data_IF_856171261484
#
_entry.id   IF_856171261484
#
_cell.length_a   1.000
_cell.length_b   1.000
_cell.length_c   1.000
_cell.angle_alpha   90.00
_cell.angle_beta   90.00
_cell.angle_gamma   90.00
#
_symmetry.space_group_name_H-M   'P 1'
#
loop_
_entity.id
_entity.type
_entity.pdbx_description
1 polymer ?
#
# COMPACT_ATOMS: atom_id res chain seq x y z
N UNK A 1 -5.65 -25.04 25.87
CA UNK A 1 -6.58 -24.40 25.06
C UNK A 1 -6.73 -24.89 23.29
N UNK A 2 -7.88 -24.95 23.00
CA UNK A 2 -8.23 -25.53 21.43
C UNK A 2 -7.35 -24.73 20.74
N UNK A 3 -6.16 -24.65 20.04
CA UNK A 3 -5.81 -24.59 18.84
C UNK A 3 -6.20 -24.15 17.60
N UNK A 4 -6.63 -25.40 17.59
CA UNK A 4 -7.12 -26.07 15.92
C UNK A 4 -8.69 -24.95 15.95
N UNK A 5 -9.42 -24.80 16.97
CA UNK A 5 -10.72 -23.80 17.09
C UNK A 5 -10.20 -22.04 16.67
N UNK A 6 -9.12 -21.88 17.14
CA UNK A 6 -8.40 -20.08 16.95
C UNK A 6 -7.86 -20.27 15.48
N UNK A 7 -7.23 -21.26 14.71
CA UNK A 7 -6.68 -21.16 13.68
C UNK A 7 -7.69 -20.92 12.60
N UNK A 8 -8.70 -21.93 12.99
CA UNK A 8 -10.25 -22.01 11.68
C UNK A 8 -11.23 -20.86 12.45
N UNK A 9 -10.60 -20.31 13.14
CA UNK A 9 -11.47 -18.81 13.02
C UNK A 9 -11.50 -17.67 11.78
N UNK A 10 -12.94 -17.59 10.92
CA UNK A 10 -13.09 -16.21 10.23
C UNK A 10 -13.49 -15.66 10.86
N UNK A 11 -12.80 -14.39 10.52
CA UNK A 11 -13.07 -12.96 11.06
C UNK A 11 -14.12 -12.40 9.21
N UNK A 12 -15.83 -12.28 9.82
CA UNK A 12 -16.32 -12.12 9.23
C UNK A 12 -16.61 -10.50 8.35
N UNK A 13 -16.14 -9.74 9.04
CA UNK A 13 -15.65 -8.47 9.07
C UNK A 13 -14.66 -7.98 7.94
N UNK A 14 -13.60 -8.76 8.37
CA UNK A 14 -12.43 -9.06 7.03
C UNK A 14 -12.42 -9.85 6.05
N UNK A 15 -13.41 -11.20 6.20
CA UNK A 15 -13.16 -11.75 4.93
C UNK A 15 -12.03 -12.85 5.08
N UNK A 16 -11.23 -13.07 6.60
CA UNK A 16 -9.74 -13.64 6.36
C UNK A 16 -9.98 -14.58 8.02
N UNK A 17 -9.10 -15.20 8.04
CA UNK A 17 -8.86 -16.32 8.81
C UNK A 17 -7.07 -15.52 9.91
N UNK A 18 -7.64 -14.57 10.40
CA UNK A 18 -6.60 -13.72 11.38
C UNK A 18 -5.59 -14.58 11.49
N UNK A 19 -5.87 -15.88 12.19
CA UNK A 19 -4.89 -16.79 12.99
C UNK A 19 -4.11 -17.95 12.11
N UNK A 20 -4.87 -17.95 11.03
CA UNK A 20 -4.36 -19.45 10.33
C UNK A 20 -3.14 -19.69 9.35
N UNK A 21 -2.34 -18.30 9.39
CA UNK A 21 -0.76 -18.54 9.11
C UNK A 21 0.02 -18.85 10.01
N UNK A 22 1.19 -19.67 9.42
CA UNK A 22 2.26 -20.34 10.18
C UNK A 22 2.88 -19.76 11.51
N UNK A 23 2.69 -19.91 12.58
CA UNK A 23 3.09 -19.09 13.97
C UNK A 23 2.59 -17.68 14.01
N UNK A 24 0.96 -17.55 13.58
CA UNK A 24 0.37 -17.10 14.05
C UNK A 24 -0.08 -16.99 15.49
N UNK A 25 0.49 -18.27 15.99
CA UNK A 25 -0.54 -19.19 17.38
C UNK A 25 0.69 -19.38 17.54
N UNK A 26 1.24 -19.33 19.23
CA UNK A 26 2.57 -19.56 19.84
C UNK A 26 1.93 -19.89 21.31
N UNK A 27 2.70 -20.58 21.65
CA UNK A 27 2.15 -21.24 23.19
C UNK A 27 3.59 -20.70 24.09
N UNK A 28 3.30 -19.97 25.32
CA UNK A 28 4.48 -19.49 25.65
C UNK A 28 4.83 -20.10 27.18
N UNK A 29 5.97 -20.22 27.58
CA UNK A 29 6.14 -21.14 28.81
C UNK A 29 5.25 -21.19 29.86
N UNK A 30 4.52 -19.78 30.02
CA UNK A 30 3.66 -20.12 30.94
C UNK A 30 2.37 -20.63 30.75
N UNK A 31 2.18 -21.29 29.80
CA UNK A 31 1.01 -21.96 29.21
C UNK A 31 -0.18 -20.83 28.69
N UNK A 32 0.23 -19.73 28.29
CA UNK A 32 -0.40 -18.54 27.90
C UNK A 32 -0.50 -18.46 26.17
N UNK A 33 -1.34 -18.33 25.26
CA UNK A 33 -1.28 -17.81 24.21
C UNK A 33 -1.00 -16.60 23.75
N UNK A 34 -0.10 -16.51 22.53
CA UNK A 34 0.33 -15.61 22.21
C UNK A 34 -0.49 -15.57 20.87
N UNK A 35 -1.39 -14.79 20.22
CA UNK A 35 -2.11 -14.36 18.86
C UNK A 35 -1.20 -13.47 18.16
N UNK A 36 -0.37 -13.62 16.98
CA UNK A 36 -0.20 -12.67 15.84
C UNK A 36 -0.54 -12.48 15.06
N UNK A 37 -1.54 -11.96 14.37
CA UNK A 37 -1.89 -12.02 13.01
C UNK A 37 -1.04 -11.45 12.02
N UNK A 38 -0.12 -10.88 12.25
CA UNK A 38 0.97 -10.41 11.11
C UNK A 38 0.57 -9.24 10.40
N UNK A 39 -0.21 -8.30 10.93
CA UNK A 39 -0.72 -6.71 10.58
C UNK A 39 -1.66 -6.45 11.07
N UNK A 40 -1.50 -4.89 11.62
CA UNK A 40 -2.23 -4.14 12.85
C UNK A 40 -3.00 -3.87 12.65
N UNK A 41 -3.61 -4.77 13.64
CA UNK A 41 -5.02 -4.52 14.17
C UNK A 41 -5.72 -4.37 16.10
N UNK A 42 -5.01 -3.73 16.38
CA UNK A 42 -5.01 -3.51 17.77
C UNK A 42 -6.84 -3.17 17.80
N UNK A 43 -7.30 -2.49 17.19
CA UNK A 43 -8.87 -1.99 17.14
C UNK A 43 -9.71 -3.03 16.83
N UNK A 44 -9.19 -4.46 16.48
CA UNK A 44 -10.26 -5.67 16.61
C UNK A 44 -10.06 -6.55 17.66
N UNK A 45 -9.11 -6.49 18.47
CA UNK A 45 -8.56 -7.09 19.47
C UNK A 45 -10.12 -7.43 20.38
N UNK A 46 -10.72 -6.43 20.35
CA UNK A 46 -12.10 -6.87 21.47
C UNK A 46 -13.16 -7.52 20.86
N UNK A 47 -13.34 -7.30 19.51
CA UNK A 47 -14.06 -8.18 18.72
C UNK A 47 -13.49 -9.68 18.74
N UNK A 48 -12.62 -9.70 18.17
CA UNK A 48 -11.66 -11.18 18.87
C UNK A 48 -11.65 -11.85 19.60
N UNK A 49 -11.75 -11.19 20.53
CA UNK A 49 -11.61 -11.88 22.40
C UNK A 49 -13.42 -12.22 22.48
N UNK A 50 -14.11 -11.56 21.79
CA UNK A 50 -15.41 -11.86 21.97
C UNK A 50 -15.93 -12.94 21.08
N UNK A 51 -15.66 -12.96 20.16
CA UNK A 51 -15.74 -14.30 19.09
C UNK A 51 -15.09 -15.53 19.46
N UNK A 52 -14.06 -15.71 20.21
CA UNK A 52 -12.98 -16.54 20.60
C UNK A 52 -13.75 -17.38 21.89
N UNK A 53 -14.49 -16.32 22.81
CA UNK A 53 -14.72 -16.77 23.94
C UNK A 53 -16.12 -17.24 23.55
N UNK A 54 -17.21 -16.91 22.46
CA UNK A 54 -18.07 -17.35 21.77
C UNK A 54 -17.93 -18.83 21.80
N UNK A 55 -16.81 -19.17 21.05
CA UNK A 55 -16.55 -20.16 21.07
C UNK A 55 -16.13 -20.99 21.53
N UNK A 56 -16.12 -20.88 23.28
CA UNK A 56 -15.71 -21.66 24.44
C UNK A 56 -14.53 -21.62 24.77
N UNK A 57 -13.25 -20.75 24.52
CA UNK A 57 -12.05 -19.93 24.83
C UNK A 57 -12.27 -19.40 25.81
N UNK A 58 -11.26 -19.80 26.49
CA UNK A 58 -10.91 -18.82 27.96
C UNK A 58 -9.89 -17.60 27.02
N UNK A 59 -10.01 -16.61 27.00
CA UNK A 59 -9.26 -15.25 26.02
C UNK A 59 -8.30 -14.72 27.39
N UNK A 60 -8.53 -14.77 28.58
CA UNK A 60 -7.92 -14.07 29.22
C UNK A 60 -6.21 -14.74 29.71
N UNK A 61 -6.18 -15.37 29.14
CA UNK A 61 -4.36 -15.94 29.10
C UNK A 61 -3.48 -15.58 27.79
N UNK A 62 -5.04 -15.41 26.71
CA UNK A 62 -4.54 -14.65 25.59
C UNK A 62 -4.08 -13.32 25.60
N UNK A 63 -3.05 -13.17 24.91
CA UNK A 63 -2.24 -12.17 24.41
C UNK A 63 -2.08 -11.96 23.13
N UNK A 64 -1.82 -10.91 22.24
CA UNK A 64 -1.92 -9.91 20.59
C UNK A 64 -0.66 -9.62 20.68
N UNK A 65 0.14 -9.99 19.66
CA UNK A 65 1.27 -9.19 19.10
C UNK A 65 0.98 -8.41 18.01
N UNK A 66 0.48 -7.60 17.47
CA UNK A 66 0.17 -6.90 16.20
C UNK A 66 1.59 -6.47 15.24
N UNK A 67 2.83 -6.63 16.01
CA UNK A 67 3.92 -6.60 14.56
C UNK A 67 3.66 -7.47 13.30
N UNK A 68 3.60 -6.29 12.36
CA UNK A 68 3.85 -6.78 11.10
C UNK A 68 4.90 -7.34 10.71
N UNK A 69 4.35 -8.72 9.86
CA UNK A 69 5.20 -9.76 8.84
C UNK A 69 6.38 -9.24 7.76
N UNK A 70 7.06 -9.29 7.57
CA UNK A 70 7.81 -9.06 6.53
C UNK A 70 7.62 -9.68 5.43
N UNK A 71 6.76 -9.54 4.31
CA UNK A 71 7.30 -10.00 2.92
C UNK A 71 8.38 -10.78 2.41
N UNK A 72 8.32 -11.63 1.76
CA UNK A 72 9.52 -12.89 1.53
C UNK A 72 9.68 -12.26 -0.09
N UNK A 73 10.72 -12.08 -0.63
CA UNK A 73 10.68 -11.81 -2.05
C UNK A 73 11.81 -12.25 -2.46
N UNK A 74 12.28 -12.74 -4.12
CA UNK A 74 13.42 -13.10 -4.51
C UNK A 74 14.57 -12.05 -4.44
N UNK A 75 13.40 -11.00 -4.26
CA UNK A 75 14.53 -9.48 -4.70
C UNK A 75 15.32 -9.11 -3.37
N UNK A 76 16.42 -8.42 -2.96
CA UNK A 76 16.98 -7.94 -1.79
C UNK A 76 16.26 -6.78 -1.28
N UNK A 77 15.71 -7.76 0.34
CA UNK A 77 14.84 -6.83 1.19
C UNK A 77 15.56 -5.45 1.48
N UNK A 78 14.89 -4.59 1.52
CA UNK A 78 15.25 -2.97 2.25
C UNK A 78 15.67 -3.23 3.56
N UNK A 79 16.72 -2.89 4.33
CA UNK A 79 16.58 -3.03 5.61
C UNK A 79 15.76 -2.91 7.07
N UNK A 80 15.31 -1.45 6.07
CA UNK A 80 14.08 -0.37 7.05
C UNK A 80 12.92 -0.91 6.83
N UNK A 81 12.86 -1.30 5.70
CA UNK A 81 11.16 -1.33 5.28
C UNK A 81 10.38 -2.98 4.99
N UNK A 82 9.43 -3.43 5.73
CA UNK A 82 8.84 -4.37 5.44
C UNK A 82 8.14 -5.44 3.95
N UNK A 83 7.32 -4.14 3.95
CA UNK A 83 6.70 -4.80 3.31
C UNK A 83 6.30 -3.42 2.04
N UNK A 84 6.35 -3.11 0.85
CA UNK A 84 6.23 -2.60 -0.50
C UNK A 84 4.75 -2.65 -1.25
N UNK A 85 4.11 -1.77 -0.82
CA UNK A 85 2.94 -1.77 -1.98
C UNK A 85 2.90 -0.59 -2.98
N UNK A 86 2.97 -1.28 -4.14
CA UNK A 86 2.53 0.18 -5.23
C UNK A 86 1.60 0.34 -5.63
N UNK A 87 1.37 1.51 -5.90
CA UNK A 87 0.14 2.00 -6.22
C UNK A 87 0.25 2.38 -7.79
N UNK A 88 -0.66 1.89 -9.06
CA UNK A 88 -0.37 2.06 -9.93
C UNK A 88 -1.72 2.32 -10.90
N UNK A 89 -1.87 3.05 -12.05
CA UNK A 89 -2.56 3.34 -13.05
C UNK A 89 -2.26 3.43 -14.41
N UNK A 90 -3.33 2.79 -15.28
CA UNK A 90 -2.72 2.43 -16.78
C UNK A 90 -3.17 3.96 -17.44
N UNK A 91 -3.81 5.30 -16.78
CA UNK A 91 -3.67 6.65 -17.31
C UNK A 91 -3.52 7.59 -16.22
N UNK A 92 -2.98 8.77 -16.46
CA UNK A 92 -3.43 9.74 -15.91
C UNK A 92 -4.50 10.43 -15.21
N UNK A 93 -4.60 11.14 -14.09
CA UNK A 93 -5.81 11.86 -13.50
C UNK A 93 -6.82 10.86 -12.96
N UNK A 94 -6.60 9.52 -12.96
CA UNK A 94 -7.10 8.34 -12.53
C UNK A 94 -7.50 8.95 -10.85
N UNK A 95 -6.67 9.42 -10.33
CA UNK A 95 -6.44 9.75 -8.46
C UNK A 95 -5.90 8.96 -8.01
N UNK A 96 -4.82 8.20 -8.94
CA UNK A 96 -3.87 7.84 -7.79
C UNK A 96 -2.78 8.09 -6.85
N UNK A 97 -2.49 9.12 -7.35
CA UNK A 97 -1.72 9.88 -5.81
C UNK A 97 -2.68 10.29 -5.07
N UNK A 98 -4.13 10.68 -4.93
CA UNK A 98 -5.01 10.16 -3.60
C UNK A 98 -5.09 9.11 -2.85
N UNK A 99 -5.23 7.91 -4.01
CA UNK A 99 -5.41 6.70 -3.33
C UNK A 99 -3.87 6.72 -2.89
N UNK A 100 -2.86 7.11 -2.98
CA UNK A 100 -1.34 6.54 -2.16
C UNK A 100 -1.16 7.41 -1.08
N UNK A 101 -1.79 8.49 -0.84
CA UNK A 101 -1.75 9.22 0.47
C UNK A 101 -2.52 8.55 1.41
N UNK A 102 -3.81 8.38 0.93
CA UNK A 102 -5.02 8.07 1.97
C UNK A 102 -4.53 6.94 2.64
N UNK A 103 -4.44 5.71 1.65
CA UNK A 103 -3.64 4.61 1.94
C UNK A 103 -2.53 4.45 3.23
N UNK A 104 -1.54 5.43 2.58
CA UNK A 104 -0.77 5.52 3.39
C UNK A 104 -1.07 6.15 4.98
N UNK A 105 -1.90 7.17 5.11
CA UNK A 105 -2.58 7.64 6.55
C UNK A 105 -3.36 6.42 7.12
N UNK A 106 -3.94 5.83 5.89
CA UNK A 106 -5.07 5.05 6.46
C UNK A 106 -4.43 3.72 7.69
N UNK A 107 -3.14 3.61 6.59
CA UNK A 107 -2.60 2.12 7.45
C UNK A 107 -2.04 3.01 8.92
N UNK A 108 -1.10 4.09 8.44
CA UNK A 108 -1.00 4.91 9.96
C UNK A 108 -1.73 5.12 11.19
N UNK A 109 -3.23 5.18 10.79
CA UNK A 109 -3.71 5.50 11.75
C UNK A 109 -4.44 4.48 12.14
N UNK A 110 -4.84 3.17 11.87
CA UNK A 110 -4.52 1.78 12.43
C UNK A 110 -3.17 0.69 13.01
N UNK A 111 -2.47 2.18 13.31
CA UNK A 111 -0.98 1.54 14.06
C UNK A 111 0.24 1.37 13.12
N UNK A 112 0.06 1.13 11.84
CA UNK A 112 1.12 1.03 11.27
C UNK A 112 2.24 2.27 11.38
N UNK A 113 3.79 1.63 11.21
CA UNK A 113 4.36 2.47 10.57
C UNK A 113 4.74 3.01 8.95
N UNK A 114 4.40 3.53 8.86
CA UNK A 114 4.28 3.96 7.13
C UNK A 114 5.06 4.88 6.41
N UNK A 115 5.63 4.60 5.39
CA UNK A 115 6.37 5.53 4.28
C UNK A 115 5.52 5.56 2.89
N UNK A 116 5.68 6.94 2.33
CA UNK A 116 5.28 7.42 0.88
C UNK A 116 6.36 7.85 -0.31
N UNK A 117 6.66 7.32 -0.46
CA UNK A 117 7.14 7.42 -2.10
C UNK A 117 7.01 8.12 -3.11
N UNK A 118 6.73 9.14 -3.26
CA UNK A 118 6.27 9.98 -5.12
C UNK A 118 7.03 9.46 -5.66
N UNK A 119 7.31 8.76 -6.62
CA UNK A 119 7.79 8.17 -7.66
C UNK A 119 7.35 9.08 -9.49
N UNK A 120 6.00 9.25 -9.30
CA UNK A 120 5.79 10.58 -10.67
C UNK A 120 6.56 11.68 -10.93
N UNK A 121 7.66 11.62 -11.28
CA UNK A 121 8.97 12.64 -11.75
C UNK A 121 7.92 13.78 -12.61
N UNK A 122 6.80 13.36 -13.83
CA UNK A 122 6.15 14.24 -14.96
C UNK A 122 4.90 15.12 -14.12
N UNK A 123 4.47 14.61 -12.62
CA UNK A 123 3.76 15.40 -11.95
C UNK A 123 3.54 15.02 -10.77
N UNK A 124 4.84 15.63 -10.05
CA UNK A 124 5.16 15.12 -8.40
C UNK A 124 4.09 16.07 -7.91
N UNK A 125 2.75 15.23 -7.01
CA UNK A 125 1.62 15.94 -6.32
C UNK A 125 1.74 15.53 -4.71
N UNK A 126 2.23 14.26 -4.53
CA UNK A 126 2.59 13.97 -2.65
C UNK A 126 2.94 15.46 -1.11
N UNK A 127 3.59 15.81 -2.01
CA UNK A 127 4.15 17.13 -1.30
C UNK A 127 3.23 18.00 -1.24
N UNK A 128 2.57 18.39 -2.30
CA UNK A 128 1.61 19.59 -2.52
C UNK A 128 0.34 19.46 -1.59
N UNK A 129 -0.39 17.89 -1.46
CA UNK A 129 -0.99 17.39 -1.10
C UNK A 129 -1.08 16.94 0.61
N UNK A 130 0.39 17.01 0.94
CA UNK A 130 0.74 16.23 2.28
C UNK A 130 1.31 17.68 2.86
N UNK A 131 0.78 18.85 2.86
CA UNK A 131 1.29 20.54 2.97
C UNK A 131 1.95 21.00 2.55
N UNK A 132 2.59 20.97 1.36
CA UNK A 132 3.87 21.36 0.73
C UNK A 132 4.93 21.05 0.66
N UNK A 133 5.96 21.18 -0.59
CA UNK A 133 7.42 20.98 -0.39
C UNK A 133 8.37 21.23 0.35
N UNK A 134 9.22 20.71 1.03
CA UNK A 134 9.92 20.56 2.06
C UNK A 134 11.61 19.44 1.82
N UNK A 135 12.17 20.73 1.63
CA UNK A 135 13.53 19.86 1.03
C UNK A 135 13.83 19.18 2.21
N UNK A 136 14.48 17.62 1.97
CA UNK A 136 14.94 16.80 2.91
C UNK A 136 16.37 17.29 3.24
N UNK A 137 16.59 16.48 4.71
CA UNK A 137 18.33 16.77 4.89
C UNK A 137 19.02 16.33 4.31
N UNK A 138 19.91 16.38 4.75
CA UNK A 138 21.73 15.33 4.45
C UNK A 138 22.18 15.02 5.06
N UNK A 139 22.66 14.57 5.96
CA UNK A 139 23.91 14.55 7.04
C UNK A 139 25.19 14.10 6.22
N UNK A 140 25.18 13.37 5.28
CA UNK A 140 26.57 13.15 5.07
C UNK A 140 26.80 13.15 3.72
N UNK A 141 26.17 14.04 3.39
CA UNK A 141 25.46 14.67 1.34
C UNK A 141 25.53 13.36 0.54
N UNK A 142 25.29 12.23 0.76
CA UNK A 142 24.56 11.18 0.12
C UNK A 142 23.42 10.33 0.69
N UNK A 143 23.31 10.05 1.57
CA UNK A 143 21.78 10.06 1.85
C UNK A 143 20.59 11.04 2.52
N UNK A 144 19.64 10.93 2.04
CA UNK A 144 18.24 11.94 2.35
C UNK A 144 17.45 11.15 3.60
N UNK A 145 17.28 12.32 4.37
CA UNK A 145 16.52 12.13 5.84
C UNK A 145 14.78 12.39 4.99
N UNK A 146 13.94 11.17 5.46
CA UNK A 146 12.60 11.71 4.85
C UNK A 146 11.63 12.42 5.73
N UNK A 147 10.94 13.17 4.96
CA UNK A 147 10.19 14.48 5.19
C UNK A 147 9.16 13.88 6.69
N UNK A 148 8.88 13.76 7.65
CA UNK A 148 7.53 13.73 8.63
C UNK A 148 6.29 14.78 8.23
N UNK A 149 5.33 13.63 7.96
CA UNK A 149 4.27 14.57 7.42
C UNK A 149 2.98 13.64 7.70
N UNK A 150 1.88 14.14 8.94
CA UNK A 150 0.89 13.87 9.30
C UNK A 150 1.47 12.39 9.85
N UNK A 151 2.48 11.98 10.71
CA UNK A 151 3.02 10.50 11.09
C UNK A 151 3.48 9.84 10.14
N UNK A 152 3.21 9.86 8.86
CA UNK A 152 3.83 8.98 7.78
C UNK A 152 5.47 9.88 7.34
N UNK A 153 6.52 8.87 7.09
CA UNK A 153 7.34 9.39 6.48
C UNK A 153 7.44 9.63 4.99
N UNK A 154 7.76 10.78 4.33
CA UNK A 154 7.87 10.96 3.25
C UNK A 154 8.78 11.46 2.26
N UNK A 155 9.14 10.95 1.02
CA UNK A 155 9.95 11.96 0.27
C UNK A 155 9.39 11.92 -1.45
N UNK A 156 9.54 12.63 -1.81
CA UNK A 156 8.52 13.12 -3.15
C UNK A 156 10.45 13.80 -4.04
N UNK A 157 10.49 13.35 -5.61
CA UNK A 157 10.90 14.51 -6.56
C UNK A 157 10.62 15.60 -6.49
N UNK A 158 9.52 15.95 -6.00
CA UNK A 158 8.79 17.66 -5.90
C UNK A 158 9.55 17.94 -4.56
N UNK A 159 10.07 17.28 -3.49
CA UNK A 159 10.86 17.89 -2.59
C UNK A 159 12.10 18.26 -3.17
N UNK A 160 13.07 17.80 -3.99
CA UNK A 160 14.17 17.93 -4.64
C UNK A 160 14.25 18.65 -5.88
N UNK A 161 13.67 18.77 -6.43
CA UNK A 161 13.45 20.19 -7.40
C UNK A 161 12.43 21.04 -7.40
N UNK A 162 12.68 22.37 -7.68
CA UNK A 162 12.15 23.40 -7.71
C UNK A 162 11.08 23.34 -8.59
N UNK A 163 9.87 23.63 -8.22
CA UNK A 163 8.79 23.44 -9.34
C UNK A 163 8.68 24.62 -10.79
N UNK A 164 9.20 25.47 -10.76
CA UNK A 164 9.94 26.35 -11.85
C UNK A 164 10.59 25.81 -12.92
N UNK A 165 12.01 24.50 -12.33
CA UNK A 165 12.62 24.10 -13.23
C UNK A 165 12.05 23.33 -13.76
N UNK A 166 12.03 23.85 -15.44
CA UNK A 166 11.99 22.81 -16.21
C UNK A 166 12.94 21.48 -16.36
N UNK A 167 12.95 20.32 -15.72
CA UNK A 167 14.25 19.61 -16.42
C UNK A 167 13.71 18.42 -17.12
N UNK A 168 14.55 18.28 -18.48
CA UNK A 168 14.67 17.11 -19.37
C UNK A 168 14.62 15.68 -18.87
N UNK A 169 13.81 15.09 -18.36
CA UNK A 169 14.06 13.31 -18.13
C UNK A 169 13.66 12.84 -19.35
N UNK A 170 15.04 11.93 -19.03
CA UNK A 170 14.93 10.80 -20.12
C UNK A 170 14.62 9.62 -19.12
N UNK A 171 14.07 8.30 -19.83
CA UNK A 171 13.20 7.10 -19.37
C UNK A 171 14.80 6.62 -18.68
N UNK A 172 15.90 6.20 -18.83
CA UNK A 172 17.04 5.88 -17.85
C UNK A 172 17.07 6.61 -17.10
N UNK A 173 17.40 7.66 -16.77
CA UNK A 173 17.60 8.90 -15.71
C UNK A 173 16.54 8.48 -14.63
N UNK A 174 15.00 8.49 -14.89
CA UNK A 174 14.67 8.64 -14.05
C UNK A 174 14.37 7.43 -13.92
N UNK A 175 14.38 5.93 -14.06
CA UNK A 175 14.60 4.72 -13.17
C UNK A 175 15.68 4.77 -12.29
N UNK A 176 17.03 5.43 -12.60
CA UNK A 176 17.86 5.57 -11.90
C UNK A 176 17.67 6.26 -10.84
N UNK A 177 17.11 7.85 -10.80
CA UNK A 177 16.53 8.67 -10.06
C UNK A 177 15.78 8.31 -8.72
N UNK A 178 14.81 7.11 -9.34
CA UNK A 178 13.39 6.69 -8.64
C UNK A 178 14.14 5.37 -7.74
N UNK A 179 14.80 4.76 -8.58
CA UNK A 179 15.93 4.01 -7.34
C UNK A 179 16.72 4.33 -5.99
N UNK A 180 17.13 5.43 -6.57
CA UNK A 180 17.98 6.21 -6.40
C UNK A 180 17.24 6.89 -4.73
N UNK A 181 16.35 7.73 -4.94
CA UNK A 181 15.12 7.69 -3.92
C UNK A 181 15.19 7.02 -2.97
N UNK A 182 14.28 5.64 -3.30
CA UNK A 182 14.29 4.38 -2.28
C UNK A 182 15.31 4.06 -1.73
N UNK A 183 16.55 3.94 -2.50
CA UNK A 183 17.49 3.01 -1.84
C UNK A 183 18.84 3.97 -0.67
N UNK A 184 18.66 5.50 -0.87
CA UNK A 184 19.60 6.66 -0.53
C UNK A 184 18.70 6.97 0.69
N UNK A 185 17.08 6.83 0.69
CA UNK A 185 16.48 7.67 1.88
C UNK A 185 16.51 6.65 2.89
N UNK A 186 16.92 7.66 4.34
CA UNK A 186 17.21 6.79 5.26
C UNK A 186 15.73 6.58 6.11
N UNK A 187 14.95 5.18 5.30
CA UNK A 187 14.09 4.99 5.98
C UNK A 187 13.61 4.87 7.64
N UNK A 188 13.02 4.75 8.55
CA UNK A 188 13.22 4.65 9.73
C UNK A 188 12.06 2.99 10.01
N UNK A 189 12.38 2.13 10.15
CA UNK A 189 11.98 0.65 10.46
C UNK A 189 10.60 0.52 9.73
N UNK A 190 10.14 0.98 8.95
CA UNK A 190 8.70 0.84 8.18
C UNK A 190 8.14 -0.40 8.20
N UNK A 191 6.61 -0.31 8.24
CA UNK A 191 6.26 -1.89 8.04
C UNK A 191 5.70 -1.88 6.96
N UNK A 192 5.36 -0.46 6.41
CA UNK A 192 4.68 -0.43 5.34
C UNK A 192 5.55 1.00 4.48
N UNK A 193 5.97 0.79 3.28
CA UNK A 193 5.77 1.77 2.23
C UNK A 193 5.19 1.67 1.04
N UNK A 194 4.62 2.65 0.78
CA UNK A 194 3.80 2.94 -0.07
C UNK A 194 4.52 3.58 -1.53
N UNK A 195 4.83 3.06 -2.65
CA UNK A 195 5.13 3.56 -4.21
C UNK A 195 4.34 4.24 -4.73
N UNK A 196 3.89 5.29 -5.11
CA UNK A 196 2.76 6.20 -6.05
C UNK A 196 3.72 6.07 -7.47
N UNK A 197 3.22 5.14 -8.06
CA UNK A 197 4.00 4.73 -9.56
C UNK A 197 3.86 6.00 -10.41
N UNK A 198 4.90 6.49 -11.41
CA UNK A 198 4.44 7.17 -12.51
C UNK A 198 3.29 6.58 -13.26
N UNK A 199 1.79 7.50 -14.21
CA UNK A 199 1.03 6.84 -14.85
C UNK A 199 1.56 5.72 -15.83
N UNK A 200 0.73 5.25 -16.48
CA UNK A 200 0.97 4.37 -17.77
C UNK A 200 1.33 2.84 -17.40
N UNK A 201 1.97 2.16 -18.28
CA UNK A 201 2.64 0.30 -18.66
C UNK A 201 3.83 0.66 -18.98
N UNK A 202 4.52 1.58 -19.02
CA UNK A 202 5.83 1.28 -19.81
C UNK A 202 6.95 0.71 -19.20
N UNK A 203 8.18 0.87 -19.76
CA UNK A 203 9.37 0.38 -19.15
C UNK A 203 9.90 0.97 -17.93
N UNK A 204 9.62 2.22 -17.03
CA UNK A 204 9.90 2.61 -16.17
C UNK A 204 9.24 1.94 -14.64
N UNK A 205 8.26 1.84 -15.16
CA UNK A 205 7.31 0.80 -13.85
C UNK A 205 7.50 -0.36 -14.35
N UNK A 206 7.75 -1.22 -14.85
CA UNK A 206 8.49 -2.44 -15.18
C UNK A 206 9.52 -2.91 -14.70
N UNK A 207 10.51 -1.89 -15.04
CA UNK A 207 12.15 -1.85 -14.72
C UNK A 207 11.68 -1.68 -12.85
N UNK A 208 11.14 -0.91 -12.17
CA UNK A 208 11.02 -0.28 -11.01
C UNK A 208 10.44 -1.88 -10.25
N UNK A 209 9.14 -2.41 -10.78
CA UNK A 209 8.68 -3.19 -10.21
C UNK A 209 9.34 -4.47 -10.29
N UNK A 210 10.94 -4.84 -11.04
CA UNK A 210 12.02 -5.77 -11.28
C UNK A 210 12.41 -5.22 -10.14
N UNK A 211 13.16 -4.47 -9.56
CA UNK A 211 14.18 -3.97 -9.12
C UNK A 211 14.01 -3.85 -7.40
N UNK A 212 12.63 -3.00 -7.33
CA UNK A 212 12.15 -3.22 -5.85
C UNK A 212 11.54 -4.21 -5.09
N UNK A 213 11.63 -4.96 -3.66
CA UNK A 213 10.82 -6.14 -3.73
C UNK A 213 9.09 -5.50 -3.37
N UNK A 214 8.68 -5.17 -4.44
CA UNK A 214 7.25 -5.04 -4.07
C UNK A 214 6.41 -6.49 -3.94
N UNK A 215 5.66 -6.09 -2.39
CA UNK A 215 5.04 -7.15 -1.99
C UNK A 215 3.76 -7.50 -2.72
N UNK A 216 3.20 -6.57 -2.87
CA UNK A 216 1.52 -6.63 -4.40
C UNK A 216 1.62 -4.78 -4.41
N UNK A 217 0.47 -4.93 -5.40
CA UNK A 217 0.25 -3.92 -6.11
C UNK A 217 -1.60 -3.47 -6.16
N UNK A 218 -1.63 -2.33 -6.39
CA UNK A 218 -2.94 -1.74 -5.96
C UNK A 218 -3.57 -1.01 -7.55
N UNK A 219 -4.12 -1.63 -8.39
CA UNK A 219 -4.46 -1.00 -9.38
C UNK A 219 -5.53 0.44 -9.35
N UNK A 220 -5.21 1.46 -9.61
CA UNK A 220 -6.53 2.56 -9.80
C UNK A 220 -6.98 2.82 -11.19
N UNK A 221 -8.34 2.55 -11.40
CA UNK A 221 -8.57 3.07 -12.75
C UNK A 221 -9.96 4.11 -11.93
N UNK A 222 -10.79 4.23 -13.60
CA UNK A 222 -12.44 5.13 -13.61
C UNK A 222 -13.00 3.77 -14.69
N UNK A 223 -14.73 3.76 -14.63
CA UNK A 223 -15.47 3.10 -15.30
C UNK A 223 -15.45 3.10 -16.35
N UNK A 224 -14.82 4.03 -17.04
CA UNK A 224 -14.68 4.77 -18.91
C UNK A 224 -13.81 3.54 -19.69
N UNK A 225 -14.17 2.76 -20.35
CA UNK A 225 -13.58 1.62 -21.54
C UNK A 225 -12.21 2.06 -21.27
N UNK A 226 -11.95 3.05 -22.09
CA UNK A 226 -10.49 3.61 -22.34
C UNK A 226 -9.35 2.92 -20.92
N UNK A 227 -9.76 3.68 -19.68
CA UNK A 227 -9.09 3.54 -18.23
C UNK A 227 -9.76 2.02 -18.01
N UNK A 228 -10.70 1.14 -17.92
CA UNK A 228 -10.33 -0.34 -17.67
C UNK A 228 -9.43 -0.88 -18.75
N UNK A 229 -9.23 -0.41 -19.89
CA UNK A 229 -8.32 -1.15 -21.03
C UNK A 229 -6.77 -1.31 -21.11
N UNK A 230 -6.29 -0.10 -20.08
CA UNK A 230 -5.51 0.50 -19.49
C UNK A 230 -5.22 0.14 -18.67
N UNK A 231 -6.03 -0.35 -17.47
CA UNK A 231 -6.24 -0.89 -16.07
C UNK A 231 -5.80 -2.48 -16.54
N UNK A 232 -6.28 -2.95 -17.29
CA UNK A 232 -6.12 -4.78 -18.18
C UNK A 232 -4.16 -4.74 -18.19
N UNK A 233 -3.53 -3.73 -18.88
CA UNK A 233 -2.54 -3.83 -19.33
C UNK A 233 -1.70 -3.34 -18.37
N UNK A 234 -1.87 -2.62 -17.03
CA UNK A 234 -1.08 -2.47 -16.22
C UNK A 234 -1.28 -4.00 -15.35
N UNK A 235 -2.22 -4.58 -14.68
CA UNK A 235 -2.40 -5.97 -14.67
C UNK A 235 -2.02 -7.19 -15.18
N UNK A 236 -1.67 -6.64 -16.86
CA UNK A 236 -0.59 -7.99 -17.38
C UNK A 236 0.55 -7.50 -17.35
N UNK A 237 1.20 -6.36 -16.79
CA UNK A 237 2.58 -5.87 -16.50
C UNK A 237 3.08 -6.81 -15.50
N UNK A 238 1.55 -6.37 -14.06
CA UNK A 238 2.55 -6.98 -12.75
C UNK A 238 2.56 -8.39 -12.57
N UNK A 239 1.34 -9.15 -13.47
CA UNK A 239 1.69 -10.90 -13.82
C UNK A 239 3.05 -11.16 -14.50
N UNK A 240 3.61 -10.30 -15.37
CA UNK A 240 4.83 -10.61 -15.90
C UNK A 240 6.10 -10.91 -14.91
N UNK A 241 6.06 -10.01 -14.18
CA UNK A 241 7.08 -9.59 -12.99
C UNK A 241 6.41 -10.47 -11.73
N UNK A 242 5.84 -11.16 -11.59
CA UNK A 242 5.24 -11.94 -10.48
C UNK A 242 4.96 -10.89 -9.42
N UNK A 243 4.75 -9.97 -9.67
CA UNK A 243 3.96 -9.14 -8.26
C UNK A 243 2.47 -9.24 -8.28
N UNK A 244 1.69 -10.21 -6.97
CA UNK A 244 0.40 -9.86 -6.75
C UNK A 244 -0.54 -8.91 -7.10
N UNK A 245 -1.77 -8.63 -7.20
CA UNK A 245 -2.62 -7.79 -7.30
C UNK A 245 -3.65 -7.61 -6.10
N UNK A 246 -3.00 -6.65 -5.08
CA UNK A 246 -4.01 -7.04 -3.62
C UNK A 246 -5.54 -6.33 -4.13
N UNK A 247 -5.40 -5.85 -4.89
CA UNK A 247 -6.99 -5.07 -5.28
C UNK A 247 -6.69 -3.83 -6.69
N UNK A 248 -8.45 -3.79 -7.04
CA UNK A 248 -8.59 -2.88 -7.93
C UNK A 248 -9.40 -2.06 -7.30
N UNK A 249 -9.03 -0.41 -7.11
CA UNK A 249 -9.83 0.80 -6.93
C UNK A 249 -10.61 1.20 -8.01
N UNK A 250 -11.79 1.25 -8.36
CA UNK A 250 -12.61 2.00 -9.09
C UNK A 250 -12.87 3.42 -8.49
N UNK A 251 -12.22 4.35 -9.10
CA UNK A 251 -12.81 5.75 -8.78
C UNK A 251 -13.36 6.88 -9.98
N UNK A 252 -14.40 7.78 -8.74
CA UNK A 252 -15.04 8.32 -9.82
C UNK A 252 -16.67 7.13 -10.62
N UNK A 253 -16.56 6.32 -9.92
CA UNK A 253 -18.40 5.48 -10.56
C UNK A 253 -19.49 6.40 -9.81
N UNK A 254 -19.57 7.04 -9.14
CA UNK A 254 -20.37 7.88 -8.17
C UNK A 254 -20.63 9.45 -7.87
N UNK A 255 -21.18 10.21 -8.56
CA UNK A 255 -21.13 12.08 -8.19
C UNK A 255 -22.73 11.92 -7.48
N UNK A 256 -22.54 12.43 -6.30
CA UNK A 256 -23.79 12.79 -5.19
C UNK A 256 -24.05 13.94 -4.96
N UNK A 257 -24.91 14.47 -6.09
CA UNK A 257 -25.79 16.36 -5.83
C UNK A 257 -25.28 16.52 -4.74
N UNK A 258 -24.66 17.42 -4.27
CA UNK A 258 -25.21 18.01 -2.91
C UNK A 258 -26.14 18.63 -2.95
N UNK A 259 -26.87 19.06 -3.27
CA UNK A 259 -28.12 19.99 -3.81
C UNK A 259 -29.33 19.06 -2.91
N UNK A 260 -29.71 17.92 -4.07
CA UNK A 260 -30.05 17.00 -3.70
C UNK A 260 -30.25 15.66 -3.34
N UNK A 261 -29.09 15.10 -3.76
CA UNK A 261 -28.86 13.56 -3.16
C UNK A 261 -28.43 12.65 -4.24
N UNK A 262 -29.26 13.38 -5.26
CA UNK A 262 -29.18 12.29 -6.90
C UNK A 262 -28.16 11.34 -6.95
N UNK A 263 -27.68 10.15 -7.04
CA UNK A 263 -26.57 9.42 -7.53
C UNK A 263 -26.83 9.63 -8.86
N UNK A 264 -25.40 10.37 -9.63
CA UNK A 264 -25.51 10.02 -11.12
C UNK A 264 -24.16 9.12 -11.16
N UNK A 265 -24.45 8.43 -12.35
CA UNK A 265 -22.90 7.80 -12.76
C UNK A 265 -22.35 8.28 -14.21
N UNK A 266 -22.15 9.69 -14.05
CA UNK A 266 -21.39 10.28 -14.89
C UNK A 266 -20.28 9.41 -15.94
N UNK A 267 -19.73 8.71 -15.46
CA UNK A 267 -18.36 8.15 -16.47
C UNK A 267 -18.52 6.35 -16.52
N UNK A 268 -20.24 6.09 -16.09
CA UNK A 268 -20.54 4.68 -15.67
C UNK A 268 -20.02 4.18 -14.38
N UNK A 269 -20.75 2.94 -14.15
CA UNK A 269 -20.21 2.01 -13.18
C UNK A 269 -19.48 0.80 -13.22
N UNK A 270 -19.56 -0.22 -11.90
CA UNK A 270 -19.34 -1.52 -12.22
C UNK A 270 -17.74 -2.00 -13.35
N UNK A 271 -17.23 -1.44 -13.74
CA UNK A 271 -16.74 -1.58 -15.11
C UNK A 271 -15.61 -2.33 -14.30
N UNK A 272 -14.79 -1.73 -13.05
CA UNK A 272 -13.62 -2.79 -11.96
C UNK A 272 -14.00 -3.69 -11.98
N UNK A 273 -15.31 -3.87 -11.51
CA UNK A 273 -15.85 -5.75 -10.78
C UNK A 273 -15.98 -6.17 -11.83
N UNK A 274 -16.30 -5.78 -13.50
CA UNK A 274 -16.22 -6.61 -14.30
C UNK A 274 -14.96 -7.37 -15.02
N UNK A 275 -13.81 -6.45 -15.11
CA UNK A 275 -12.38 -7.04 -14.78
C UNK A 275 -12.04 -7.71 -13.73
N UNK A 276 -12.69 -7.41 -12.45
CA UNK A 276 -11.90 -8.66 -12.08
C UNK A 276 -12.31 -10.02 -12.19
N UNK A 277 -13.71 -9.84 -11.81
CA UNK A 277 -14.35 -10.86 -12.35
C UNK A 277 -13.70 -12.46 -13.43
N UNK A 278 -13.47 -11.48 -14.93
CA UNK A 278 -13.13 -11.64 -16.04
C UNK A 278 -11.72 -12.72 -15.89
N UNK A 279 -11.28 -12.29 -14.85
CA UNK A 279 -9.61 -12.97 -14.83
C UNK A 279 -8.89 -13.51 -13.23
N UNK A 280 -10.59 -14.35 -12.43
CA UNK A 280 -10.17 -15.11 -11.93
C UNK A 280 -10.11 -16.76 -12.68
#
# INVERSE_FOLDING_TARGET
MNTDLIKNYHDPELDLAPFAATGAIQTNDDGSLTLAPGFPAQQEEPRWRDALAALGIDTAPIRFDYRVRAHASGIKAHPQIKNIIAVASGKGGVGKSTLSVNLAIALHQIGARTGLLDADIYGPSQARMLGGATRPTSEDGKTMQPVNRHGIQTLSIGDLVDEDTAMIWRGPMINQTLLQLYRETRWHDLDYLIIDLPPGTGDTQLTLAQQIPVAGAVIITTPQDIALLDAKKAKTMFDKVNIPILGLVENMSVYICPNCGHEAHIFGKDGGKLLSVSHH
#
